data_IF_683521284804
#
_entry.id   IF_683521284804
#
_cell.length_a   1.000
_cell.length_b   1.000
_cell.length_c   1.000
_cell.angle_alpha   90.00
_cell.angle_beta   90.00
_cell.angle_gamma   90.00
#
_symmetry.space_group_name_H-M   'P 1'
#
loop_
_entity.id
_entity.type
_entity.pdbx_description
1 polymer ?
#
# COMPACT_ATOMS: atom_id res chain seq x y z
N UNK A 1 -36.42 -8.39 26.90
CA UNK A 1 -36.06 -8.45 25.60
C UNK A 1 -35.58 -7.22 24.82
N UNK A 2 -34.04 -6.78 25.19
CA UNK A 2 -33.62 -6.26 24.49
C UNK A 2 -31.70 -6.48 24.90
N UNK A 3 -31.35 -7.73 23.93
CA UNK A 3 -29.94 -7.49 24.50
C UNK A 3 -28.99 -6.64 24.06
N UNK A 4 -28.30 -6.02 24.84
CA UNK A 4 -27.25 -5.12 24.65
C UNK A 4 -26.33 -5.54 23.59
N UNK A 5 -26.63 -5.61 22.53
CA UNK A 5 -25.46 -5.85 21.55
C UNK A 5 -23.67 -4.92 21.62
N UNK A 6 -23.11 -5.41 22.29
CA UNK A 6 -21.85 -4.92 22.20
C UNK A 6 -21.37 -5.14 21.18
N UNK A 7 -20.84 -3.91 20.24
CA UNK A 7 -20.29 -4.07 18.75
C UNK A 7 -18.97 -4.74 19.21
N UNK A 8 -18.68 -5.67 17.62
CA UNK A 8 -17.49 -5.99 18.84
C UNK A 8 -16.26 -5.26 18.47
N UNK A 9 -15.21 -5.17 19.13
CA UNK A 9 -13.77 -4.46 19.57
C UNK A 9 -13.77 -4.17 17.80
N UNK A 10 -13.27 -5.35 17.22
CA UNK A 10 -13.01 -5.32 15.69
C UNK A 10 -13.43 -4.26 14.88
N UNK A 11 -14.45 -4.15 14.98
CA UNK A 11 -15.50 -2.87 13.56
C UNK A 11 -15.08 -1.79 14.65
N UNK A 12 -14.58 -1.06 15.49
CA UNK A 12 -13.98 0.00 16.02
C UNK A 12 -12.30 0.43 15.69
N UNK A 13 -11.76 -0.69 15.33
CA UNK A 13 -10.53 -0.22 14.82
C UNK A 13 -9.93 0.50 13.83
N UNK A 14 -8.85 1.04 14.23
CA UNK A 14 -8.02 1.28 12.62
C UNK A 14 -7.49 0.67 12.50
N UNK A 15 -7.66 0.82 10.78
CA UNK A 15 -6.51 -0.66 10.32
C UNK A 15 -4.97 -0.11 9.87
N UNK A 16 -4.73 0.64 10.53
CA UNK A 16 -3.68 1.60 9.84
C UNK A 16 -2.74 1.59 11.37
N UNK A 17 -3.12 1.66 12.76
CA UNK A 17 -2.79 1.58 14.57
C UNK A 17 -3.01 0.33 14.93
N UNK A 18 -3.93 -0.48 14.42
CA UNK A 18 -4.62 -1.47 15.50
C UNK A 18 -5.37 -1.08 16.56
N UNK A 19 -5.54 0.17 16.74
CA UNK A 19 -6.01 0.30 18.31
C UNK A 19 -7.70 1.69 17.73
N UNK A 20 -8.06 1.73 18.71
CA UNK A 20 -9.65 2.25 18.33
C UNK A 20 -9.30 3.59 17.90
N UNK A 21 -10.68 3.78 17.34
CA UNK A 21 -10.22 4.67 16.06
C UNK A 21 -10.73 6.16 17.32
N UNK A 22 -9.58 7.34 17.18
CA UNK A 22 -9.33 8.66 17.28
C UNK A 22 -9.14 9.35 16.28
N UNK A 23 -10.36 9.86 16.84
CA UNK A 23 -10.92 11.40 15.51
C UNK A 23 -11.45 10.49 14.10
N UNK A 24 -12.04 9.63 14.08
CA UNK A 24 -12.22 8.90 12.96
C UNK A 24 -12.69 9.44 11.90
N UNK A 25 -11.47 10.21 10.76
CA UNK A 25 -12.25 10.34 8.92
C UNK A 25 -12.74 9.25 8.41
N UNK A 26 -13.48 9.87 7.60
CA UNK A 26 -14.11 9.03 6.51
C UNK A 26 -13.99 9.47 5.17
N UNK A 27 -13.18 8.59 4.14
CA UNK A 27 -13.24 8.87 2.73
C UNK A 27 -14.00 8.77 1.54
N UNK A 28 -14.80 9.30 0.32
CA UNK A 28 -15.20 8.71 -0.29
C UNK A 28 -15.16 7.21 -0.77
N UNK A 29 -14.85 5.98 -0.26
CA UNK A 29 -14.18 4.91 -0.23
C UNK A 29 -15.11 4.54 1.01
N UNK A 30 -15.64 4.86 1.89
CA UNK A 30 -16.35 4.36 2.65
C UNK A 30 -15.36 3.96 3.59
N UNK A 31 -14.10 3.70 3.93
CA UNK A 31 -12.89 3.07 4.95
C UNK A 31 -12.95 5.02 5.35
N UNK A 32 -12.56 3.86 7.07
CA UNK A 32 -12.43 4.71 8.39
C UNK A 32 -11.01 4.86 8.86
N UNK A 33 -10.43 5.88 8.75
CA UNK A 33 -8.98 5.88 9.57
C UNK A 33 -9.13 6.74 11.05
N UNK A 34 -8.19 6.84 11.45
CA UNK A 34 -7.95 8.23 12.81
C UNK A 34 -7.25 9.23 12.02
N UNK A 35 -7.80 10.49 12.10
CA UNK A 35 -7.04 11.83 11.37
C UNK A 35 -5.57 11.18 10.96
N UNK A 36 -4.76 11.47 12.29
CA UNK A 36 -3.43 11.51 12.31
C UNK A 36 -2.88 10.01 11.53
N UNK A 37 -3.70 9.04 11.56
CA UNK A 37 -2.84 8.07 10.93
C UNK A 37 -2.97 7.82 9.44
N UNK A 38 -4.32 8.89 8.57
CA UNK A 38 -4.43 8.85 7.14
C UNK A 38 -3.36 9.96 6.99
N UNK A 39 -3.25 10.79 8.30
CA UNK A 39 -2.16 12.45 7.21
C UNK A 39 -0.66 11.79 7.54
N UNK A 40 -0.71 10.67 8.24
CA UNK A 40 0.59 10.20 7.95
C UNK A 40 0.87 9.25 6.83
N UNK A 41 -0.19 8.47 6.31
CA UNK A 41 0.20 8.00 5.37
C UNK A 41 0.07 8.80 4.14
N UNK A 42 -0.69 9.60 4.09
CA UNK A 42 -0.76 10.70 3.02
C UNK A 42 0.61 11.26 2.80
N UNK A 43 1.53 11.77 3.48
CA UNK A 43 3.29 12.42 3.91
C UNK A 43 3.75 11.52 3.32
N UNK A 44 3.60 10.28 4.33
CA UNK A 44 4.40 9.09 3.70
C UNK A 44 4.44 8.90 1.74
N UNK A 45 3.81 8.63 1.29
CA UNK A 45 3.35 8.04 -0.04
C UNK A 45 3.45 9.33 -0.60
N UNK A 46 3.14 10.66 -0.37
CA UNK A 46 3.30 11.43 -1.47
C UNK A 46 1.81 11.51 -1.76
N UNK A 47 1.03 10.91 -2.15
CA UNK A 47 -0.18 10.53 -2.42
C UNK A 47 -1.38 10.68 -1.35
N UNK A 48 -2.25 11.10 -2.07
CA UNK A 48 -3.76 11.38 -1.12
C UNK A 48 -4.79 10.31 -1.34
N UNK A 49 -4.29 8.81 -0.87
CA UNK A 49 -4.80 7.81 -1.62
C UNK A 49 -5.32 6.81 -0.53
N UNK A 50 -6.07 6.19 -0.44
CA UNK A 50 -6.61 5.07 0.49
C UNK A 50 -5.80 4.22 1.03
N UNK A 51 -5.36 3.99 2.27
CA UNK A 51 -4.56 2.93 3.05
C UNK A 51 -5.07 1.62 2.27
N UNK A 52 -6.38 1.48 1.95
CA UNK A 52 -6.90 0.11 2.03
C UNK A 52 -6.95 -0.03 0.84
N UNK A 53 -8.12 0.42 0.21
CA UNK A 53 -8.40 -0.15 -1.27
C UNK A 53 -7.55 1.12 -2.80
N UNK A 54 -6.90 1.64 -2.52
CA UNK A 54 -5.92 2.64 -2.84
C UNK A 54 -6.52 4.15 -3.79
N UNK A 55 -7.85 3.77 -3.55
CA UNK A 55 -8.59 4.98 -4.25
C UNK A 55 -8.13 6.30 -4.07
N UNK A 56 -7.95 7.15 -4.83
CA UNK A 56 -7.43 8.65 -4.51
C UNK A 56 -8.66 9.49 -4.01
N UNK A 57 -8.32 10.38 -2.79
CA UNK A 57 -9.17 11.48 -2.12
C UNK A 57 -9.39 12.61 -3.10
N UNK A 58 -10.26 13.17 -3.83
CA UNK A 58 -10.49 14.41 -4.20
C UNK A 58 -10.05 15.59 -2.40
N UNK A 59 -10.47 14.84 -1.15
CA UNK A 59 -10.58 16.17 -0.06
C UNK A 59 -9.17 16.07 0.64
N UNK A 60 -8.98 17.33 0.86
CA UNK A 60 -7.55 17.30 1.46
C UNK A 60 -7.61 17.42 3.06
N UNK A 61 -9.07 17.45 3.53
CA UNK A 61 -9.53 17.19 5.43
C UNK A 61 -10.65 16.44 5.31
N UNK A 62 -10.78 15.44 4.90
CA UNK A 62 -11.67 14.65 4.94
C UNK A 62 -12.62 14.34 6.45
N UNK A 63 -13.79 14.63 6.06
CA UNK A 63 -14.78 14.60 7.40
C UNK A 63 -14.51 13.84 8.40
N UNK A 64 -14.81 14.19 9.53
CA UNK A 64 -14.76 13.15 10.58
C UNK A 64 -16.52 12.75 10.49
N UNK A 65 -15.93 11.52 10.81
CA UNK A 65 -17.19 10.19 11.19
C UNK A 65 -17.52 10.40 12.56
N UNK A 66 -18.84 11.59 12.60
CA UNK A 66 -18.78 11.69 14.37
C UNK A 66 -19.95 10.35 14.67
N UNK A 67 -20.56 9.79 13.79
CA UNK A 67 -21.37 8.64 14.43
C UNK A 67 -19.90 7.61 15.06
N UNK A 68 -19.23 7.25 14.11
CA UNK A 68 -17.87 6.29 14.84
C UNK A 68 -17.09 6.71 15.73
N UNK A 69 -16.80 8.55 16.08
CA UNK A 69 -16.66 8.93 16.84
C UNK A 69 -16.86 8.36 18.37
N UNK A 70 -18.40 8.93 18.16
CA UNK A 70 -19.38 8.35 19.48
C UNK A 70 -19.35 7.31 19.97
N UNK A 71 -19.13 6.17 19.20
CA UNK A 71 -19.26 4.65 19.39
C UNK A 71 -18.37 4.50 19.79
N UNK A 72 -16.74 4.82 19.38
CA UNK A 72 -15.56 4.74 20.00
C UNK A 72 -15.42 5.09 20.98
N UNK A 73 -16.16 6.69 21.47
CA UNK A 73 -15.99 7.29 22.96
C UNK A 73 -16.88 7.18 23.62
N UNK A 74 -17.96 6.23 23.47
CA UNK A 74 -18.51 5.47 24.73
C UNK A 74 -18.16 4.21 24.79
N UNK A 75 -17.97 3.36 23.66
CA UNK A 75 -16.76 1.94 23.56
C UNK A 75 -15.51 2.54 25.35
N UNK A 76 -14.97 3.54 25.15
CA UNK A 76 -13.89 3.90 25.49
C UNK A 76 -14.40 4.48 27.69
N UNK A 77 -15.49 5.10 27.74
CA UNK A 77 -16.35 5.19 28.89
C UNK A 77 -16.43 4.02 29.35
N UNK A 78 -17.33 3.15 28.85
CA UNK A 78 -17.55 1.84 29.04
C UNK A 78 -16.35 1.18 29.80
N UNK A 79 -15.17 1.42 29.21
CA UNK A 79 -13.83 0.89 29.68
C UNK A 79 -13.04 1.47 31.07
N UNK A 80 -13.24 2.90 30.71
CA UNK A 80 -13.24 4.10 32.16
C UNK A 80 -13.96 4.03 33.00
N UNK A 81 -15.62 3.29 33.21
CA UNK A 81 -16.35 3.25 34.35
C UNK A 81 -16.12 2.24 35.19
N UNK A 82 -15.40 1.43 34.04
CA UNK A 82 -14.86 -0.37 35.42
C UNK A 82 -13.18 0.94 35.58
N UNK A 83 -13.06 0.40 37.02
CA UNK A 83 -11.34 0.81 37.48
C UNK A 83 -10.60 0.71 36.81
N UNK A 84 -9.75 1.70 36.44
CA UNK A 84 -8.16 1.64 35.84
C UNK A 84 -7.34 0.41 36.48
N UNK A 85 -7.83 -0.29 36.33
CA UNK A 85 -6.88 -2.04 36.58
C UNK A 85 -6.86 -1.98 35.04
N UNK A 86 -5.75 -2.08 34.03
CA UNK A 86 -6.02 -1.79 32.69
C UNK A 86 -6.35 -3.31 32.45
N UNK A 87 -7.54 -3.10 31.54
CA UNK A 87 -8.30 -3.76 30.77
C UNK A 87 -7.84 -5.68 30.90
N UNK A 88 -8.57 -5.76 32.67
CA UNK A 88 -8.09 -7.25 32.66
C UNK A 88 -8.83 -7.97 31.86
N UNK A 89 -7.89 -8.77 31.02
CA UNK A 89 -8.39 -10.05 30.38
C UNK A 89 -8.87 -11.04 31.06
N UNK A 90 -10.01 -11.23 31.02
CA UNK A 90 -10.64 -12.05 31.98
C UNK A 90 -10.34 -13.43 31.15
N UNK A 91 -10.87 -14.49 31.85
CA UNK A 91 -11.24 -15.72 31.22
C UNK A 91 -12.05 -15.89 30.83
N UNK A 92 -12.81 -16.12 29.18
CA UNK A 92 -13.80 -16.48 28.94
C UNK A 92 -14.67 -17.44 29.48
N UNK A 93 -13.48 -18.62 30.07
CA UNK A 93 -14.55 -19.41 30.75
C UNK A 93 -15.16 -19.37 32.15
N UNK A 94 -13.92 -18.63 32.99
CA UNK A 94 -13.54 -18.89 34.38
C UNK A 94 -14.34 -17.79 34.82
N UNK A 95 -14.53 -16.20 34.09
CA UNK A 95 -14.38 -15.07 34.66
C UNK A 95 -13.14 -14.39 35.44
N UNK A 96 -12.28 -15.15 35.66
CA UNK A 96 -11.15 -14.51 36.59
C UNK A 96 -10.17 -14.18 35.87
N UNK A 97 -9.26 -13.43 36.27
CA UNK A 97 -8.14 -12.58 35.89
C UNK A 97 -6.93 -13.48 35.04
N UNK A 98 -6.67 -13.05 33.65
CA UNK A 98 -5.52 -13.95 33.21
C UNK A 98 -4.10 -13.12 33.60
N UNK A 99 -4.24 -14.35 34.39
CA UNK A 99 -2.74 -13.75 35.23
C UNK A 99 -1.31 -14.84 34.81
N UNK A 100 -1.61 -16.05 34.12
CA UNK A 100 -0.72 -16.85 33.41
C UNK A 100 -0.77 -16.99 31.96
N UNK A 101 0.30 -17.45 30.86
CA UNK A 101 0.57 -17.81 30.21
C UNK A 101 0.89 -19.05 29.95
N UNK A 102 0.41 -20.05 29.15
CA UNK A 102 0.63 -21.65 28.58
C UNK A 102 1.75 -21.38 27.61
N UNK A 103 2.88 -21.82 28.17
CA UNK A 103 3.82 -22.07 26.56
C UNK A 103 3.74 -22.90 25.68
N UNK A 104 3.10 -24.07 26.25
CA UNK A 104 2.75 -25.12 24.99
C UNK A 104 2.01 -24.78 24.37
N UNK A 105 0.97 -24.31 24.48
CA UNK A 105 -0.50 -23.77 23.87
C UNK A 105 -0.45 -22.28 23.37
N UNK A 106 0.76 -21.30 23.92
CA UNK A 106 0.64 -19.67 23.53
C UNK A 106 -0.24 -19.18 23.49
N UNK A 107 -1.42 -19.39 24.57
CA UNK A 107 -2.17 -18.84 25.07
C UNK A 107 -2.41 -18.13 26.47
N UNK A 108 -2.78 -17.00 26.87
CA UNK A 108 -2.93 -16.51 28.25
C UNK A 108 -3.85 -17.50 29.15
N UNK A 109 -4.55 -17.62 30.23
CA UNK A 109 -4.80 -18.75 31.11
C UNK A 109 -5.44 -17.42 32.57
N UNK A 110 -5.83 -18.07 33.22
CA UNK A 110 -6.33 -17.84 34.82
C UNK A 110 -5.96 -18.52 35.57
N UNK A 111 -5.91 -18.28 37.09
CA UNK A 111 -5.54 -19.32 38.10
C UNK A 111 -6.18 -20.91 38.50
N UNK A 112 -7.30 -20.55 37.78
CA UNK A 112 -8.64 -21.93 37.61
C UNK A 112 -8.46 -22.96 36.37
N UNK A 113 -8.10 -22.13 35.43
CA UNK A 113 -7.57 -23.20 33.75
C UNK A 113 -5.97 -23.93 33.91
N UNK A 114 -5.03 -23.28 35.26
CA UNK A 114 -4.07 -23.82 35.80
C UNK A 114 -4.44 -25.07 36.33
N UNK A 115 -5.48 -25.40 37.01
CA UNK A 115 -5.25 -26.43 37.79
C UNK A 115 -6.67 -27.31 36.97
N UNK A 116 -7.62 -26.80 35.75
CA UNK A 116 -7.77 -27.69 35.07
C UNK A 116 -7.11 -29.13 34.48
N UNK A 117 -7.68 -30.28 34.17
CA UNK A 117 -6.58 -31.45 33.18
C UNK A 117 -6.79 -30.83 31.75
N UNK A 118 -7.14 -29.99 31.33
CA UNK A 118 -6.64 -29.07 29.79
C UNK A 118 -5.09 -28.45 29.96
N UNK A 119 -4.50 -28.60 31.39
CA UNK A 119 -3.38 -27.49 31.14
C UNK A 119 -2.49 -28.56 32.11
N UNK A 120 -2.65 -29.47 32.28
CA UNK A 120 -1.92 -30.61 33.42
C UNK A 120 -0.95 -30.45 32.31
N UNK A 121 0.38 -30.58 33.44
CA UNK A 121 1.79 -30.76 32.93
C UNK A 121 2.65 -29.96 31.51
N UNK A 122 1.25 -28.52 31.56
CA UNK A 122 2.08 -27.87 30.65
C UNK A 122 3.03 -27.06 31.44
N UNK A 123 3.49 -26.25 30.15
CA UNK A 123 5.20 -25.10 31.26
C UNK A 123 4.36 -23.42 31.33
N UNK A 124 3.82 -23.10 32.60
CA UNK A 124 3.12 -22.12 32.52
C UNK A 124 4.22 -20.84 32.99
N UNK A 125 4.18 -19.94 32.90
CA UNK A 125 4.34 -18.54 33.33
C UNK A 125 3.76 -17.39 33.54
N UNK A 126 4.17 -16.21 34.52
CA UNK A 126 3.48 -14.79 34.31
C UNK A 126 3.16 -14.65 32.97
N UNK A 127 1.84 -13.95 32.65
CA UNK A 127 2.01 -13.47 31.19
C UNK A 127 2.43 -12.18 30.88
N UNK A 128 3.38 -11.19 31.97
CA UNK A 128 4.42 -10.08 31.56
C UNK A 128 5.68 -11.18 31.16
N UNK A 129 6.01 -11.64 32.24
CA UNK A 129 7.49 -12.78 31.59
C UNK A 129 7.27 -12.92 29.84
N UNK A 130 6.28 -13.51 29.65
CA UNK A 130 5.89 -14.06 28.14
C UNK A 130 5.45 -12.92 27.16
N UNK A 131 4.95 -11.68 27.97
CA UNK A 131 4.75 -10.59 26.43
C UNK A 131 6.32 -10.28 26.57
N UNK A 132 6.90 -10.39 27.81
CA UNK A 132 8.55 -9.32 27.50
C UNK A 132 8.78 -9.97 26.25
N UNK A 133 9.33 -11.42 26.58
CA UNK A 133 9.72 -12.26 25.43
C UNK A 133 9.75 -11.97 24.22
N UNK A 134 8.20 -12.15 23.75
CA UNK A 134 7.36 -12.18 22.33
C UNK A 134 8.11 -10.68 22.22
N UNK A 135 7.82 -9.63 23.04
CA UNK A 135 8.38 -8.52 22.48
C UNK A 135 9.16 -7.94 21.99
N UNK A 136 10.63 -9.24 22.63
CA UNK A 136 11.64 -8.70 22.24
C UNK A 136 12.18 -9.86 21.27
N UNK A 137 11.60 -10.35 20.92
CA UNK A 137 11.27 -11.62 19.65
C UNK A 137 11.03 -10.77 17.91
N UNK A 138 9.49 -10.06 18.18
CA UNK A 138 9.11 -9.22 17.25
C UNK A 138 10.06 -8.01 17.19
N UNK A 139 10.69 -7.66 18.11
CA UNK A 139 11.72 -6.44 17.90
C UNK A 139 12.61 -6.58 17.10
N UNK A 140 13.05 -8.18 17.44
CA UNK A 140 14.59 -8.43 16.59
C UNK A 140 13.83 -8.98 15.34
N UNK A 141 12.92 -9.57 14.81
CA UNK A 141 12.43 -10.16 13.67
C UNK A 141 11.92 -8.59 12.81
N UNK A 142 11.86 -7.62 13.62
CA UNK A 142 11.13 -6.20 12.92
C UNK A 142 12.42 -5.49 11.88
N UNK A 143 13.53 -5.54 13.26
CA UNK A 143 14.69 -4.50 12.46
C UNK A 143 15.53 -5.01 11.14
N UNK A 144 15.40 -6.66 10.87
CA UNK A 144 15.98 -6.44 9.36
C UNK A 144 15.05 -6.34 8.53
N UNK A 145 13.72 -6.32 8.63
CA UNK A 145 12.98 -6.15 8.12
C UNK A 145 12.49 -4.85 7.33
N UNK A 146 13.01 -3.55 8.51
CA UNK A 146 13.29 -2.30 8.01
C UNK A 146 14.20 -2.11 7.19
N UNK A 147 15.23 -2.44 7.87
CA UNK A 147 16.86 -2.32 6.98
C UNK A 147 16.23 -2.59 5.43
N UNK A 148 15.91 -3.70 5.07
CA UNK A 148 15.84 -4.28 3.79
C UNK A 148 14.52 -3.28 2.69
N UNK A 149 13.42 -2.48 3.61
CA UNK A 149 12.96 -1.70 3.48
C UNK A 149 13.30 -0.55 2.81
N UNK A 150 14.15 -0.12 3.50
CA UNK A 150 15.22 0.86 3.48
C UNK A 150 16.48 0.53 2.04
N UNK A 151 16.94 -0.36 1.87
CA UNK A 151 17.46 -0.76 1.37
C UNK A 151 16.71 -0.60 -0.30
N UNK A 152 15.23 -1.57 -0.61
CA UNK A 152 14.58 -1.14 -1.62
C UNK A 152 14.38 0.01 -1.74
N UNK A 153 14.05 1.02 -1.34
CA UNK A 153 13.60 2.38 -1.21
C UNK A 153 14.99 3.05 -2.17
N UNK A 154 16.04 2.78 -1.85
CA UNK A 154 17.34 3.75 -1.88
C UNK A 154 17.66 2.61 -3.49
N UNK A 155 17.51 1.42 -3.63
CA UNK A 155 17.31 0.69 -5.12
C UNK A 155 16.35 1.49 -6.02
N UNK A 156 15.27 0.97 -5.30
CA UNK A 156 14.20 2.04 -6.68
C UNK A 156 14.56 3.36 -7.13
N UNK A 157 14.88 4.42 -6.10
CA UNK A 157 15.67 5.77 -6.53
C UNK A 157 16.68 5.59 -7.75
N UNK A 158 17.34 5.19 -7.45
CA UNK A 158 18.60 4.56 -8.43
C UNK A 158 17.91 4.14 -9.35
N UNK A 159 17.50 3.33 -9.44
CA UNK A 159 16.36 2.76 -11.14
C UNK A 159 15.86 3.89 -11.60
N UNK A 160 15.15 4.75 -10.64
CA UNK A 160 14.26 5.47 -11.33
C UNK A 160 15.36 6.78 -11.65
N UNK A 161 16.23 7.18 -11.38
CA UNK A 161 17.36 8.04 -11.90
C UNK A 161 17.70 7.36 -13.16
N UNK A 162 18.53 6.46 -13.34
CA UNK A 162 19.00 5.61 -14.29
C UNK A 162 17.95 5.88 -16.00
N UNK A 163 16.68 5.43 -15.04
CA UNK A 163 15.86 5.48 -16.62
C UNK A 163 15.31 7.04 -16.82
N UNK A 164 15.51 7.73 -16.26
CA UNK A 164 15.75 9.26 -16.19
C UNK A 164 16.42 9.53 -17.34
N UNK A 165 18.17 9.25 -16.87
CA UNK A 165 19.01 9.31 -18.10
C UNK A 165 19.02 8.59 -19.07
N UNK A 166 18.73 7.60 -19.23
CA UNK A 166 18.54 6.64 -20.43
C UNK A 166 17.98 7.45 -21.12
N UNK A 167 16.43 7.84 -20.93
CA UNK A 167 15.71 8.46 -21.59
C UNK A 167 16.16 9.55 -22.04
N UNK A 168 17.07 10.82 -21.57
CA UNK A 168 17.57 11.43 -21.66
C UNK A 168 18.52 11.34 -23.24
N UNK A 169 19.48 10.77 -22.86
CA UNK A 169 20.47 10.02 -24.26
C UNK A 169 20.29 9.52 -24.86
N UNK A 170 19.25 8.88 -25.13
CA UNK A 170 18.66 8.35 -26.19
C UNK A 170 17.66 9.34 -27.06
N UNK A 171 16.78 10.19 -26.20
CA UNK A 171 16.57 11.89 -26.93
C UNK A 171 17.68 12.19 -27.58
N UNK A 172 18.89 12.56 -27.26
CA UNK A 172 20.06 13.41 -27.08
C UNK A 172 20.61 12.65 -28.70
N UNK A 173 20.87 10.93 -28.50
CA UNK A 173 21.71 10.97 -29.03
C UNK A 173 20.44 10.64 -30.34
N UNK A 174 19.32 10.22 -30.91
CA UNK A 174 18.55 10.47 -31.70
C UNK A 174 18.95 11.71 -33.02
N UNK A 175 19.31 13.11 -31.88
CA UNK A 175 19.43 13.95 -32.55
C UNK A 175 20.27 14.13 -33.13
N UNK A 176 21.59 13.75 -32.50
CA UNK A 176 22.74 13.91 -33.13
C UNK A 176 22.56 12.83 -33.98
N UNK A 177 22.25 11.38 -34.40
CA UNK A 177 22.51 11.08 -35.54
C UNK A 177 21.85 11.71 -36.77
N UNK A 178 20.65 12.61 -36.61
CA UNK A 178 19.21 13.26 -37.30
C UNK A 178 20.50 14.75 -38.01
N UNK A 179 21.44 15.25 -36.96
CA UNK A 179 22.61 16.73 -37.36
C UNK A 179 23.33 15.53 -38.31
N UNK A 180 23.80 14.51 -37.51
CA UNK A 180 25.22 14.43 -39.03
C UNK A 180 24.30 14.02 -40.08
N UNK A 181 23.16 12.94 -40.17
CA UNK A 181 23.07 12.91 -40.78
C UNK A 181 22.62 13.85 -42.43
N UNK A 182 21.56 14.73 -41.75
CA UNK A 182 21.73 16.35 -42.90
C UNK A 182 22.79 17.31 -42.95
N UNK A 183 23.81 16.82 -42.25
CA UNK A 183 25.27 17.21 -42.73
C UNK A 183 25.54 16.38 -43.90
N UNK A 184 26.05 14.82 -43.73
CA UNK A 184 26.18 14.16 -44.90
C UNK A 184 24.98 14.63 -46.02
N UNK A 185 24.03 14.91 -46.13
CA UNK A 185 22.46 15.06 -46.77
C UNK A 185 23.86 16.73 -48.01
N UNK A 186 23.95 17.11 -46.81
CA UNK A 186 24.21 18.39 -47.56
C UNK A 186 25.48 18.51 -48.43
N UNK A 187 26.74 17.48 -47.91
CA UNK A 187 27.72 17.22 -48.11
C UNK A 187 27.67 16.81 -49.86
N UNK A 188 26.39 15.87 -49.99
CA UNK A 188 26.61 15.31 -50.90
C UNK A 188 25.98 15.83 -51.78
N UNK A 189 24.98 17.02 -52.07
CA UNK A 189 24.45 17.68 -52.76
C UNK A 189 24.90 18.62 -53.40
N UNK A 190 26.54 18.67 -53.25
CA UNK A 190 26.90 19.21 -54.45
C UNK A 190 27.71 18.30 -55.91
N UNK A 191 26.71 17.44 -56.24
CA UNK A 191 26.97 17.05 -57.39
C UNK A 191 25.64 17.99 -58.21
N UNK A 192 26.64 18.09 -59.33
CA UNK A 192 25.72 19.05 -60.45
C UNK A 192 24.29 18.64 -60.63
N UNK A 193 23.67 19.58 -60.86
CA UNK A 193 21.85 19.58 -61.46
C UNK A 193 21.86 19.01 -61.90
N UNK A 194 20.89 17.75 -61.93
CA UNK A 194 20.52 16.34 -62.36
C UNK A 194 19.47 17.57 -63.47
N UNK A 195 19.64 17.15 -64.68
CA UNK A 195 18.76 17.27 -66.12
C UNK A 195 17.80 16.77 -65.49
N UNK A 196 16.91 17.48 -65.60
CA UNK A 196 15.09 17.03 -65.06
C UNK A 196 14.70 16.01 -65.89
N UNK A 197 14.85 14.75 -65.26
CA UNK A 197 14.19 13.01 -66.18
C UNK A 197 12.78 13.94 -65.20
N UNK A 198 11.91 14.14 -66.35
CA UNK A 198 10.35 14.24 -66.41
C UNK A 198 10.00 13.01 -65.75
N UNK A 199 10.06 12.47 -64.37
CA UNK A 199 9.40 11.16 -63.89
C UNK A 199 8.90 11.30 -62.79
N UNK A 200 7.52 11.12 -62.25
CA UNK A 200 6.55 11.37 -61.44
C UNK A 200 7.39 10.83 -60.00
N UNK A 201 7.88 11.91 -59.11
CA UNK A 201 8.27 11.38 -57.80
C UNK A 201 6.93 11.31 -57.56
N UNK A 202 7.38 9.34 -56.64
CA UNK A 202 6.93 9.18 -55.79
C UNK A 202 6.39 9.51 -54.93
N UNK A 203 5.55 9.86 -53.87
CA UNK A 203 5.50 10.05 -52.61
C UNK A 203 6.29 8.88 -51.39
N UNK A 204 7.37 8.80 -51.03
CA UNK A 204 7.46 6.90 -50.69
C UNK A 204 6.66 7.64 -48.93
N UNK A 205 6.17 8.38 -48.28
CA UNK A 205 5.91 8.77 -46.72
C UNK A 205 4.68 8.49 -47.23
N UNK A 206 3.74 9.27 -48.42
CA UNK A 206 2.64 9.31 -48.86
C UNK A 206 2.16 7.18 -48.96
N UNK A 207 3.32 7.07 -49.67
CA UNK A 207 2.41 5.07 -50.24
C UNK A 207 3.31 4.21 -49.45
N UNK A 208 4.13 4.54 -48.06
CA UNK A 208 4.30 3.64 -47.19
C UNK A 208 3.45 3.94 -45.84
N UNK A 209 2.73 5.35 -46.10
CA UNK A 209 1.47 5.42 -44.92
C UNK A 209 0.11 4.96 -45.78
N UNK A 210 -0.38 4.80 -46.46
CA UNK A 210 -0.91 3.83 -47.24
C UNK A 210 -0.87 2.69 -47.37
N UNK A 211 0.15 1.80 -47.64
CA UNK A 211 0.23 0.73 -47.57
C UNK A 211 0.27 -0.03 -46.40
N UNK A 212 0.40 1.00 -45.22
CA UNK A 212 0.55 0.54 -43.89
C UNK A 212 -1.52 0.03 -43.76
N UNK A 213 -2.60 1.19 -44.06
CA UNK A 213 -3.57 1.30 -44.05
C UNK A 213 -4.16 -0.04 -44.50
N UNK A 214 -3.51 0.19 -45.63
CA UNK A 214 -4.39 -0.70 -46.63
C UNK A 214 -4.22 -2.78 -46.10
N UNK A 215 -3.15 -2.65 -45.50
CA UNK A 215 -3.32 -3.89 -44.88
C UNK A 215 -3.83 -4.18 -43.59
N UNK A 216 -4.23 -3.32 -43.24
CA UNK A 216 -4.88 -2.92 -41.90
C UNK A 216 -6.52 -3.56 -41.81
N UNK A 217 -6.47 -2.60 -43.36
CA UNK A 217 -8.16 -2.73 -43.94
C UNK A 217 -8.14 -4.43 -44.10
N UNK A 218 -7.47 -4.58 -44.87
CA UNK A 218 -7.49 -6.46 -45.60
C UNK A 218 -7.33 -7.43 -44.18
N UNK A 219 -6.62 -7.21 -43.27
CA UNK A 219 -6.64 -8.06 -42.23
C UNK A 219 -8.07 -8.18 -41.39
N UNK A 220 -8.60 -7.16 -41.35
CA UNK A 220 -10.02 -6.63 -40.85
C UNK A 220 -10.92 -7.48 -41.58
N UNK A 221 -11.10 -8.04 -42.68
CA UNK A 221 -11.96 -8.58 -43.82
C UNK A 221 -11.60 -10.19 -43.59
N UNK A 222 -10.45 -9.95 -43.42
CA UNK A 222 -10.14 -11.55 -43.05
C UNK A 222 -10.88 -12.25 -41.56
N UNK A 223 -10.60 -11.40 -40.61
CA UNK A 223 -11.43 -11.60 -38.96
C UNK A 223 -12.78 -11.97 -39.47
N UNK A 224 -13.55 -12.92 -39.57
CA UNK A 224 -14.60 -13.33 -39.05
C UNK A 224 -14.51 -13.73 -37.68
N UNK A 225 -15.35 -13.12 -36.72
CA UNK A 225 -15.52 -13.74 -35.60
C UNK A 225 -16.08 -15.37 -35.59
#
# INVERSE_FOLDING_TARGET
MASGSSLPEEDLTCSVCFDIFKDPVVLKCSHSFCKTCLQRCWEQTGSRECPVCRRKSSEESPPCNRALKNLCEAFSKHRIQKPATGLESLCGLHGERLKLFCLNEEVPICIVCQTSEEHENHKLGPIQEAALKYKEELQTALKPLQEKLEAFKKKKQKCNNSAVLLKSQAVDTERQIRVEFEKLHKAQCKVADPEKLSGGRINVAEHLGNLKYRVWEKMMEIIQY
#
